data_IF_531168780904
#
_entry.id   IF_531168780904
#
_cell.length_a   1.000
_cell.length_b   1.000
_cell.length_c   1.000
_cell.angle_alpha   90.00
_cell.angle_beta   90.00
_cell.angle_gamma   90.00
#
_symmetry.space_group_name_H-M   'P 1'
#
loop_
_entity.id
_entity.type
_entity.pdbx_description
1 polymer ?
#
# COMPACT_ATOMS: atom_id res chain seq x y z
N UNK A 1 -37.20 26.56 -27.84
CA UNK A 1 -38.38 26.10 -29.02
C UNK A 1 -39.80 25.58 -28.27
N UNK A 2 -40.20 25.12 -27.89
CA UNK A 2 -41.31 24.78 -26.51
C UNK A 2 -41.59 26.12 -25.47
N UNK A 3 -40.23 26.64 -24.99
CA UNK A 3 -41.10 28.23 -24.57
C UNK A 3 -41.23 29.19 -25.50
N UNK A 4 -41.47 28.91 -26.55
CA UNK A 4 -41.86 30.09 -27.32
C UNK A 4 -42.96 30.02 -28.12
N UNK A 5 -43.36 28.53 -27.99
CA UNK A 5 -44.86 28.23 -28.26
C UNK A 5 -45.89 28.39 -26.97
N UNK A 6 -45.55 28.76 -25.45
CA UNK A 6 -46.06 28.67 -24.97
C UNK A 6 -47.13 30.06 -24.80
N UNK A 7 -48.34 30.04 -24.22
CA UNK A 7 -48.90 31.31 -24.51
C UNK A 7 -48.60 32.25 -23.99
N UNK A 8 -49.08 33.26 -24.09
CA UNK A 8 -48.88 34.80 -23.18
C UNK A 8 -49.34 34.61 -21.88
N UNK A 9 -50.71 34.24 -21.89
CA UNK A 9 -51.15 34.18 -20.80
C UNK A 9 -50.91 33.06 -19.73
N UNK A 10 -49.75 32.31 -20.01
CA UNK A 10 -49.19 31.26 -18.82
C UNK A 10 -48.26 32.33 -17.82
N UNK A 11 -47.98 33.57 -18.16
CA UNK A 11 -47.13 34.10 -17.69
C UNK A 11 -47.96 35.07 -16.41
N UNK A 12 -49.27 34.95 -16.43
CA UNK A 12 -50.16 36.00 -15.48
C UNK A 12 -50.66 34.55 -14.79
N UNK A 13 -49.78 33.37 -14.76
CA UNK A 13 -50.39 32.14 -14.10
C UNK A 13 -50.05 32.57 -12.70
N UNK A 14 -50.15 32.21 -11.50
CA UNK A 14 -49.46 31.85 -10.31
C UNK A 14 -48.70 30.75 -10.67
N UNK A 15 -47.80 30.55 -9.53
CA UNK A 15 -46.33 29.42 -9.48
C UNK A 15 -47.37 27.74 -9.43
N UNK A 16 -48.18 28.30 -8.06
CA UNK A 16 -49.09 27.52 -7.62
C UNK A 16 -50.46 27.23 -8.99
N UNK A 17 -50.49 27.58 -9.26
CA UNK A 17 -51.73 27.05 -10.41
C UNK A 17 -51.43 25.98 -11.55
N UNK A 18 -52.00 24.76 -11.20
CA UNK A 18 -52.06 23.13 -11.84
C UNK A 18 -51.57 23.39 -13.43
N UNK A 19 -52.53 24.44 -14.20
CA UNK A 19 -52.72 24.99 -15.50
C UNK A 19 -51.27 25.86 -16.16
N UNK A 20 -50.50 26.19 -15.11
CA UNK A 20 -49.29 26.45 -15.42
C UNK A 20 -48.04 25.75 -16.30
N UNK A 21 -47.96 25.84 -17.33
CA UNK A 21 -46.49 25.54 -17.87
C UNK A 21 -45.27 25.86 -17.33
N UNK A 22 -44.77 24.79 -16.70
CA UNK A 22 -43.01 25.47 -15.95
C UNK A 22 -42.23 24.34 -16.44
N UNK A 23 -41.35 25.09 -17.43
CA UNK A 23 -40.02 24.71 -17.94
C UNK A 23 -39.08 24.95 -17.40
N UNK A 24 -37.95 23.81 -16.68
CA UNK A 24 -36.95 24.18 -16.38
C UNK A 24 -35.72 23.66 -16.65
N UNK A 25 -34.51 23.89 -16.50
CA UNK A 25 -33.38 22.99 -17.41
C UNK A 25 -32.52 22.75 -16.20
N UNK A 26 -31.48 21.32 -15.96
CA UNK A 26 -30.76 21.09 -15.71
C UNK A 26 -30.65 20.69 -14.34
N UNK A 27 -29.74 21.05 -12.96
CA UNK A 27 -29.88 20.74 -11.64
C UNK A 27 -30.82 20.89 -11.12
N UNK A 28 -31.97 22.77 -11.20
CA UNK A 28 -32.97 23.07 -10.91
C UNK A 28 -33.98 21.97 -10.89
N UNK A 29 -34.31 21.77 -12.78
CA UNK A 29 -35.52 20.82 -13.06
C UNK A 29 -35.37 19.56 -11.77
N UNK A 30 -34.16 18.84 -12.07
CA UNK A 30 -33.59 18.06 -11.35
C UNK A 30 -34.35 17.39 -9.64
N UNK A 31 -33.68 18.69 -9.55
CA UNK A 31 -34.47 18.97 -7.83
C UNK A 31 -35.64 19.10 -7.61
N UNK A 32 -36.45 20.02 -8.00
CA UNK A 32 -37.70 20.16 -7.98
C UNK A 32 -38.40 18.56 -8.37
N UNK A 33 -38.08 17.45 -9.34
CA UNK A 33 -38.86 16.50 -9.35
C UNK A 33 -38.05 15.53 -8.66
N UNK A 34 -36.95 15.55 -7.90
CA UNK A 34 -36.70 14.97 -6.77
C UNK A 34 -37.45 15.29 -5.22
N UNK A 35 -37.56 16.20 -5.07
CA UNK A 35 -38.36 17.12 -4.02
C UNK A 35 -39.79 16.42 -4.20
N UNK A 36 -40.51 17.10 -5.38
CA UNK A 36 -41.49 15.66 -5.58
C UNK A 36 -42.15 14.51 -5.49
N UNK A 37 -40.94 14.07 -5.50
CA UNK A 37 -41.36 12.56 -5.48
C UNK A 37 -41.27 11.54 -4.45
N UNK A 38 -42.53 10.95 -4.69
CA UNK A 38 -43.67 10.39 -3.28
C UNK A 38 -42.69 8.75 -3.82
N UNK A 39 -41.73 8.27 -3.08
CA UNK A 39 -41.10 6.97 -3.19
C UNK A 39 -41.78 6.15 -2.31
N UNK A 40 -43.09 5.92 -1.74
CA UNK A 40 -44.05 4.90 -0.86
C UNK A 40 -44.87 4.58 -2.23
N UNK A 41 -45.04 5.56 -2.61
CA UNK A 41 -46.48 5.79 -4.07
C UNK A 41 -45.57 4.69 -5.35
N UNK A 42 -44.06 5.34 -5.42
CA UNK A 42 -43.43 4.69 -6.47
C UNK A 42 -42.83 3.67 -6.56
N UNK A 43 -42.46 2.76 -5.23
CA UNK A 43 -42.19 2.33 -4.70
C UNK A 43 -43.49 0.45 -4.73
N UNK A 44 -44.56 0.75 -4.40
CA UNK A 44 -45.95 0.02 -4.83
C UNK A 44 -46.10 0.16 -6.38
N UNK A 45 -46.27 1.34 -7.00
CA UNK A 45 -46.13 1.27 -8.71
C UNK A 45 -45.35 0.05 -9.08
N UNK A 46 -44.15 0.20 -8.74
CA UNK A 46 -43.12 -0.52 -9.45
C UNK A 46 -43.18 -1.85 -9.71
N UNK A 47 -43.71 -2.65 -7.98
CA UNK A 47 -43.78 -3.61 -7.20
C UNK A 47 -44.87 -4.29 -8.33
N UNK A 48 -45.81 -3.58 -8.09
CA UNK A 48 -47.23 -4.07 -9.14
C UNK A 48 -47.06 -4.03 -10.62
N UNK A 49 -45.93 -2.99 -11.40
CA UNK A 49 -45.72 -3.35 -12.65
C UNK A 49 -44.56 -4.74 -12.77
N UNK A 50 -43.79 -4.71 -11.75
CA UNK A 50 -43.29 -6.08 -12.22
C UNK A 50 -43.22 -7.49 -12.05
N UNK A 51 -44.89 -7.38 -10.80
CA UNK A 51 -45.64 -9.00 -10.69
C UNK A 51 -46.52 -9.26 -12.44
N UNK A 52 -46.89 -8.11 -12.72
CA UNK A 52 -48.18 -8.24 -14.33
C UNK A 52 -47.17 -8.16 -14.89
N UNK A 53 -46.13 -7.78 -14.94
CA UNK A 53 -45.03 -7.51 -16.17
C UNK A 53 -44.91 -8.74 -17.22
N UNK A 54 -45.61 -9.08 -18.27
CA UNK A 54 -44.79 -10.25 -19.05
C UNK A 54 -43.36 -10.72 -19.80
N UNK A 55 -42.94 -9.01 -20.31
CA UNK A 55 -42.26 -9.48 -20.91
C UNK A 55 -40.57 -9.39 -19.72
N UNK A 56 -39.69 -10.02 -20.09
CA UNK A 56 -38.43 -10.84 -18.89
C UNK A 56 -37.83 -9.20 -19.03
N UNK A 57 -37.61 -8.72 -20.10
CA UNK A 57 -36.74 -7.48 -20.41
C UNK A 57 -37.41 -6.54 -19.62
N UNK A 58 -38.81 -5.53 -19.69
CA UNK A 58 -39.11 -4.76 -18.86
C UNK A 58 -39.09 -5.28 -17.40
N UNK A 59 -39.70 -6.46 -16.95
CA UNK A 59 -39.30 -6.85 -15.99
C UNK A 59 -38.69 -6.57 -14.83
N UNK A 60 -37.15 -6.99 -15.65
CA UNK A 60 -35.68 -6.67 -15.46
C UNK A 60 -35.28 -5.05 -15.07
N UNK A 61 -36.20 -4.56 -16.17
CA UNK A 61 -36.09 -2.69 -15.46
C UNK A 61 -36.45 -2.54 -14.66
N UNK A 62 -38.00 -2.98 -14.40
CA UNK A 62 -38.95 -2.43 -13.43
C UNK A 62 -37.97 -2.74 -11.96
N UNK A 63 -37.24 -3.91 -12.07
CA UNK A 63 -36.63 -4.30 -10.47
C UNK A 63 -35.48 -3.75 -10.12
N UNK A 64 -34.60 -3.02 -11.30
CA UNK A 64 -33.60 -2.35 -11.06
C UNK A 64 -34.28 -1.09 -10.48
N UNK A 65 -35.19 -0.56 -11.15
CA UNK A 65 -35.47 0.66 -10.52
C UNK A 65 -36.17 0.84 -9.71
N UNK A 66 -37.21 -0.30 -8.70
CA UNK A 66 -37.55 -0.70 -7.39
C UNK A 66 -36.12 -0.63 -6.64
N UNK A 67 -34.81 -1.28 -7.15
CA UNK A 67 -33.99 -1.62 -6.45
C UNK A 67 -33.10 -0.18 -5.87
N UNK A 68 -32.96 0.75 -6.69
CA UNK A 68 -32.60 2.10 -6.88
C UNK A 68 -34.06 2.50 -5.72
N UNK A 69 -35.30 2.63 -6.19
CA UNK A 69 -36.45 3.24 -4.86
C UNK A 69 -36.21 3.11 -3.67
N UNK A 70 -36.17 1.71 -3.55
CA UNK A 70 -35.97 1.35 -1.88
C UNK A 70 -34.77 1.83 -1.37
N UNK A 71 -33.98 1.80 -1.84
CA UNK A 71 -32.38 2.16 -1.07
C UNK A 71 -32.67 3.58 -0.98
N UNK A 72 -33.50 4.44 -1.65
CA UNK A 72 -33.72 5.62 -1.56
C UNK A 72 -34.65 5.96 -0.28
N UNK A 73 -36.17 5.21 -0.19
CA UNK A 73 -36.81 4.95 0.86
C UNK A 73 -35.81 4.46 2.03
N UNK A 74 -35.04 3.42 2.59
CA UNK A 74 -34.51 2.81 3.49
C UNK A 74 -33.35 4.14 4.24
N UNK A 75 -32.80 4.85 2.96
CA UNK A 75 -31.80 6.07 3.63
C UNK A 75 -33.00 7.04 4.29
N UNK A 76 -33.82 7.48 3.42
CA UNK A 76 -34.48 8.97 4.17
C UNK A 76 -35.55 8.08 5.13
N UNK A 77 -35.51 7.15 5.66
CA UNK A 77 -36.20 6.48 7.07
C UNK A 77 -35.03 5.83 7.95
N UNK A 78 -34.10 6.04 7.75
CA UNK A 78 -32.69 4.92 8.34
C UNK A 78 -31.59 6.33 9.00
N UNK A 79 -31.29 7.32 8.11
CA UNK A 79 -30.74 7.82 8.17
C UNK A 79 -31.26 9.64 7.27
N UNK A 80 -32.53 9.97 7.67
CA UNK A 80 -32.76 11.01 7.16
C UNK A 80 -32.66 11.47 5.88
N UNK A 81 -32.09 11.18 5.48
CA UNK A 81 -31.34 11.98 3.44
C UNK A 81 -32.64 11.87 2.70
N UNK A 82 -33.05 12.47 1.95
CA UNK A 82 -33.65 13.09 1.12
C UNK A 82 -33.38 12.99 0.06
N UNK A 83 -34.13 12.86 -1.40
CA UNK A 83 -33.59 12.02 -2.61
C UNK A 83 -33.17 13.84 -3.24
N UNK A 84 -33.72 15.01 -2.58
CA UNK A 84 -33.45 15.66 -3.61
C UNK A 84 -31.56 16.50 -2.87
N UNK A 85 -31.22 15.52 -2.06
CA UNK A 85 -29.55 16.45 -1.48
C UNK A 85 -28.83 15.30 -2.53
N UNK A 86 -29.43 14.57 -3.34
CA UNK A 86 -28.67 14.32 -4.64
C UNK A 86 -27.74 15.62 -5.61
N UNK A 87 -28.74 16.73 -5.58
CA UNK A 87 -28.31 17.84 -6.19
C UNK A 87 -27.46 18.71 -5.21
N UNK A 88 -26.29 19.03 -5.83
CA UNK A 88 -25.25 19.69 -4.60
C UNK A 88 -25.25 21.25 -4.67
N UNK A 89 -26.05 21.40 -3.53
CA UNK A 89 -26.01 23.65 -3.44
C UNK A 89 -24.81 23.84 -3.00
N UNK A 90 -23.81 23.09 -2.17
CA UNK A 90 -23.03 23.86 -1.33
C UNK A 90 -21.50 22.97 -1.71
N UNK A 91 -20.68 23.36 -2.28
CA UNK A 91 -19.39 22.68 -2.71
C UNK A 91 -18.42 22.45 -1.52
N UNK A 92 -17.71 21.24 -1.47
CA UNK A 92 -16.92 21.17 0.06
C UNK A 92 -15.57 21.98 -0.35
N UNK A 93 -14.97 22.46 0.27
CA UNK A 93 -13.87 22.74 -0.18
C UNK A 93 -12.71 22.37 0.62
N UNK A 94 -11.53 21.79 0.17
CA UNK A 94 -10.88 20.71 1.37
C UNK A 94 -9.71 21.53 1.40
N UNK A 95 -8.91 21.79 3.05
CA UNK A 95 -7.38 22.50 3.68
C UNK A 95 -7.13 22.30 2.83
N UNK A 96 -6.72 23.95 3.02
CA UNK A 96 -4.75 24.69 2.22
C UNK A 96 -3.87 23.46 2.27
N UNK A 97 -3.71 22.98 3.16
CA UNK A 97 -2.49 21.77 3.30
C UNK A 97 -2.44 20.26 2.19
N UNK A 98 -4.01 20.03 2.12
CA UNK A 98 -4.12 19.22 1.25
C UNK A 98 -4.13 19.84 -0.59
N UNK A 99 -3.69 21.49 -0.82
CA UNK A 99 -3.41 21.67 -2.34
C UNK A 99 -2.60 22.91 -2.00
N UNK A 100 -1.47 22.95 -1.22
CA UNK A 100 -0.44 23.56 -1.40
C UNK A 100 0.30 24.58 -2.49
N UNK A 101 0.19 25.89 -2.15
CA UNK A 101 1.13 26.93 -2.57
C UNK A 101 2.34 26.73 -1.87
N UNK A 102 3.24 26.04 -3.06
CA UNK A 102 4.99 26.15 -2.83
C UNK A 102 5.52 26.94 -3.53
N UNK A 103 6.14 27.98 -2.86
CA UNK A 103 7.38 28.99 -3.42
C UNK A 103 8.29 28.16 -4.04
N UNK A 104 9.03 28.74 -5.55
CA UNK A 104 9.89 27.89 -6.36
C UNK A 104 10.99 28.99 -6.12
N UNK A 105 12.33 28.32 -6.53
CA UNK A 105 13.58 29.44 -6.77
C UNK A 105 12.83 30.63 -8.12
N UNK A 106 13.28 31.90 -7.68
CA UNK A 106 13.12 32.94 -8.67
C UNK A 106 12.10 33.66 -8.63
N UNK A 107 11.00 33.07 -7.03
CA UNK A 107 9.67 34.13 -7.03
C UNK A 107 8.69 33.62 -7.77
N UNK A 108 8.53 32.14 -8.30
CA UNK A 108 7.60 31.29 -8.91
C UNK A 108 7.34 30.78 -7.84
N UNK A 109 5.15 30.36 -8.04
CA UNK A 109 4.90 29.65 -6.91
C UNK A 109 4.47 28.26 -8.29
N UNK A 110 4.28 27.11 -7.42
CA UNK A 110 4.01 25.86 -8.06
C UNK A 110 2.81 25.81 -7.29
N UNK A 111 1.53 25.42 -7.86
CA UNK A 111 0.22 25.28 -7.34
C UNK A 111 -0.58 24.17 -7.52
N UNK A 112 -1.25 23.49 -6.70
CA UNK A 112 -2.01 22.44 -6.96
C UNK A 112 -2.90 22.49 -7.87
N UNK A 113 -3.02 21.23 -8.62
CA UNK A 113 -4.80 21.54 -9.87
C UNK A 113 -5.76 21.88 -9.33
N UNK A 114 -6.04 21.71 -8.35
CA UNK A 114 -7.54 21.59 -7.76
C UNK A 114 -7.56 23.50 -7.03
N UNK A 115 -6.50 24.10 -6.95
CA UNK A 115 -6.65 25.70 -6.99
C UNK A 115 -7.03 26.28 -8.17
N UNK A 116 -6.65 25.87 -9.51
CA UNK A 116 -6.93 26.52 -10.71
C UNK A 116 -8.99 25.67 -10.97
N UNK A 117 -9.29 24.45 -10.49
CA UNK A 117 -10.44 24.49 -10.97
C UNK A 117 -11.24 25.13 -9.56
N UNK A 118 -11.37 25.15 -8.56
CA UNK A 118 -11.93 26.20 -7.72
C UNK A 118 -11.84 27.43 -7.99
N UNK A 119 -10.54 27.91 -8.65
CA UNK A 119 -10.83 29.32 -9.21
C UNK A 119 -11.82 29.37 -9.94
N UNK A 120 -11.63 28.46 -11.07
CA UNK A 120 -13.05 28.66 -12.11
C UNK A 120 -14.04 28.51 -11.98
N UNK A 121 -14.57 27.72 -10.91
CA UNK A 121 -15.95 27.41 -10.25
C UNK A 121 -16.15 29.19 -9.21
N UNK A 122 -15.35 29.76 -9.19
CA UNK A 122 -15.58 31.20 -7.97
C UNK A 122 -15.57 31.90 -9.65
N UNK A 123 -14.89 32.22 -10.21
CA UNK A 123 -14.95 33.32 -11.35
C UNK A 123 -16.34 32.89 -12.09
N UNK A 124 -16.38 31.55 -12.51
CA UNK A 124 -17.59 31.25 -13.10
C UNK A 124 -19.08 31.82 -12.01
N UNK A 125 -19.35 30.90 -10.96
CA UNK A 125 -20.47 31.71 -10.03
C UNK A 125 -20.11 33.19 -9.56
N UNK A 126 -19.35 33.74 -9.68
CA UNK A 126 -19.62 35.24 -9.35
C UNK A 126 -20.06 36.42 -10.54
N UNK A 127 -19.46 35.87 -12.11
CA UNK A 127 -20.20 36.20 -13.39
C UNK A 127 -21.38 35.64 -12.86
N UNK A 128 -21.86 34.79 -12.62
CA UNK A 128 -23.46 34.22 -12.93
C UNK A 128 -24.05 35.61 -12.34
N UNK A 129 -23.92 35.47 -10.70
CA UNK A 129 -24.16 36.36 -9.66
C UNK A 129 -24.65 37.74 -10.20
N UNK A 130 -23.44 38.83 -11.26
CA UNK A 130 -23.89 39.81 -11.48
C UNK A 130 -24.35 39.70 -12.96
N UNK A 131 -24.67 38.93 -13.87
CA UNK A 131 -25.60 38.51 -14.37
C UNK A 131 -26.93 38.62 -14.16
N UNK A 132 -27.01 38.04 -12.76
CA UNK A 132 -28.36 38.20 -12.56
C UNK A 132 -28.52 39.44 -11.66
N UNK A 133 -27.98 40.18 -10.96
CA UNK A 133 -28.26 41.19 -10.73
C UNK A 133 -28.63 42.37 -11.85
N UNK A 134 -27.63 42.18 -12.93
CA UNK A 134 -28.18 43.23 -13.88
C UNK A 134 -29.47 42.96 -14.94
N UNK A 135 -30.12 41.45 -14.27
CA UNK A 135 -31.46 41.39 -15.17
C UNK A 135 -31.10 40.47 -16.65
N UNK A 136 -29.72 40.15 -17.04
CA UNK A 136 -29.41 40.16 -17.86
C UNK A 136 -30.23 39.12 -18.53
N UNK A 137 -30.61 39.08 -20.14
CA UNK A 137 -31.45 38.07 -21.08
C UNK A 137 -31.01 36.15 -20.33
N UNK A 138 -31.99 36.08 -20.77
CA UNK A 138 -32.11 34.53 -20.69
C UNK A 138 -31.20 33.98 -21.06
N UNK A 139 -30.55 33.46 -22.36
CA UNK A 139 -30.27 33.02 -23.04
C UNK A 139 -28.67 33.16 -22.69
N UNK A 140 -28.34 34.33 -22.11
CA UNK A 140 -26.80 34.77 -21.64
C UNK A 140 -27.16 33.86 -20.44
N UNK A 141 -28.23 33.85 -19.40
CA UNK A 141 -27.78 33.65 -18.15
C UNK A 141 -28.06 31.41 -18.24
N UNK A 142 -28.72 31.29 -19.35
CA UNK A 142 -28.71 29.52 -19.37
C UNK A 142 -27.28 28.97 -19.64
N UNK A 143 -26.39 30.41 -20.94
CA UNK A 143 -25.26 29.63 -20.99
C UNK A 143 -24.22 29.82 -20.12
N UNK A 144 -24.26 30.76 -19.63
CA UNK A 144 -23.44 30.91 -17.81
C UNK A 144 -23.62 29.72 -16.85
N UNK A 145 -24.54 29.60 -16.75
CA UNK A 145 -25.01 28.33 -16.18
C UNK A 145 -25.01 26.94 -16.40
N UNK A 146 -24.49 26.96 -17.39
CA UNK A 146 -24.03 25.37 -17.89
C UNK A 146 -22.31 25.67 -17.89
N UNK A 147 -22.01 26.79 -18.14
CA UNK A 147 -20.63 26.88 -18.42
C UNK A 147 -20.35 26.96 -16.77
N UNK A 148 -20.69 27.08 -15.40
CA UNK A 148 -20.76 27.25 -14.32
C UNK A 148 -21.16 25.73 -13.93
N UNK A 149 -21.51 24.85 -14.15
CA UNK A 149 -22.13 23.39 -14.32
C UNK A 149 -20.97 22.28 -14.89
N UNK A 150 -20.53 23.30 -15.91
CA UNK A 150 -19.10 22.66 -16.57
C UNK A 150 -17.28 22.73 -15.32
N UNK A 151 -18.06 23.26 -15.17
CA UNK A 151 -17.11 24.05 -13.79
C UNK A 151 -16.48 22.95 -12.57
N UNK A 152 -17.96 22.71 -12.41
CA UNK A 152 -17.64 21.69 -11.36
C UNK A 152 -18.10 20.59 -11.76
N UNK A 153 -18.36 20.29 -12.46
CA UNK A 153 -17.75 18.83 -12.95
C UNK A 153 -16.58 18.37 -13.06
N UNK A 154 -16.11 19.31 -13.89
CA UNK A 154 -14.32 19.03 -13.91
C UNK A 154 -13.88 19.10 -12.60
N UNK A 155 -14.01 19.94 -11.88
CA UNK A 155 -13.78 19.44 -10.43
C UNK A 155 -13.95 18.61 -9.53
N UNK A 156 -14.93 17.97 -9.41
CA UNK A 156 -15.66 16.61 -9.49
C UNK A 156 -14.82 15.46 -9.95
N UNK A 157 -15.01 15.33 -11.30
CA UNK A 157 -14.29 14.51 -12.32
C UNK A 157 -14.38 14.77 -13.63
N UNK A 158 -12.76 15.68 -13.99
CA UNK A 158 -12.29 16.16 -15.16
C UNK A 158 -11.99 14.99 -16.33
N UNK A 159 -11.82 13.70 -15.69
CA UNK A 159 -11.49 12.83 -16.84
C UNK A 159 -13.05 12.07 -17.40
N UNK A 160 -13.87 12.30 -16.62
CA UNK A 160 -15.04 11.81 -17.09
C UNK A 160 -15.63 12.69 -18.67
N UNK A 161 -15.69 13.83 -18.98
CA UNK A 161 -15.74 15.05 -20.33
C UNK A 161 -14.67 14.51 -21.32
N UNK A 162 -15.51 14.48 -22.77
CA UNK A 162 -14.74 13.96 -23.98
C UNK A 162 -13.92 15.34 -24.15
N UNK A 163 -14.07 16.30 -23.68
CA UNK A 163 -12.55 17.58 -23.54
C UNK A 163 -12.16 17.97 -21.73
N UNK A 164 -11.67 17.39 -21.42
CA UNK A 164 -10.89 17.56 -20.22
C UNK A 164 -10.61 19.01 -19.84
N UNK A 165 -10.62 19.75 -19.16
CA UNK A 165 -9.94 21.00 -18.71
C UNK A 165 -8.50 21.07 -18.69
N UNK A 166 -7.51 21.71 -19.62
CA UNK A 166 -6.02 21.45 -19.60
C UNK A 166 -5.79 22.67 -18.59
N UNK A 167 -4.01 22.36 -18.58
CA UNK A 167 -3.10 23.28 -18.13
C UNK A 167 -2.57 23.36 -19.71
N UNK A 168 -1.81 24.72 -19.50
CA UNK A 168 -1.00 25.63 -20.18
C UNK A 168 -0.23 24.62 -21.34
N UNK A 169 0.49 23.63 -20.55
CA UNK A 169 1.28 22.29 -21.25
C UNK A 169 0.26 21.42 -21.81
N UNK A 170 -0.93 21.47 -22.36
CA UNK A 170 -2.19 20.35 -22.63
C UNK A 170 -2.09 19.35 -21.74
N UNK A 171 -1.89 19.31 -20.31
CA UNK A 171 -1.56 17.92 -19.37
C UNK A 171 -3.58 18.55 -19.02
N UNK A 172 -4.00 17.38 -19.16
CA UNK A 172 -5.45 17.26 -18.18
C UNK A 172 -4.85 17.80 -16.65
N UNK A 173 -6.05 18.38 -15.97
CA UNK A 173 -6.03 18.81 -14.24
C UNK A 173 -6.60 17.85 -13.45
N UNK A 174 -5.67 17.64 -12.87
CA UNK A 174 -5.82 16.12 -11.87
C UNK A 174 -7.16 17.10 -10.90
N UNK A 175 -8.79 16.45 -11.23
CA UNK A 175 -9.69 16.34 -9.99
C UNK A 175 -9.69 15.94 -8.73
N UNK A 176 -10.79 16.11 -7.98
CA UNK A 176 -10.70 15.85 -6.84
C UNK A 176 -11.12 13.83 -7.07
N UNK A 177 -12.12 13.26 -7.75
CA UNK A 177 -11.87 12.05 -8.28
C UNK A 177 -10.40 11.35 -8.35
N UNK A 178 -9.78 12.16 -9.26
CA UNK A 178 -8.33 11.89 -9.50
C UNK A 178 -7.78 11.98 -8.19
N UNK A 179 -7.55 12.73 -7.20
CA UNK A 179 -7.13 12.54 -6.66
C UNK A 179 -7.12 11.44 -5.12
N UNK A 180 -8.08 10.81 -5.80
CA UNK A 180 -8.95 9.20 -4.63
C UNK A 180 -8.92 8.09 -5.51
N UNK A 181 -9.08 8.27 -6.75
CA UNK A 181 -8.39 7.17 -7.75
C UNK A 181 -7.48 6.53 -7.82
N UNK A 182 -6.97 5.36 -8.66
CA UNK A 182 -6.10 4.78 -9.01
C UNK A 182 -4.84 4.63 -8.63
N UNK A 183 -3.63 3.71 -8.83
CA UNK A 183 -2.89 3.58 -7.87
C UNK A 183 -1.83 4.67 -6.82
N UNK A 184 -1.86 6.22 -7.50
CA UNK A 184 -1.48 7.43 -6.76
C UNK A 184 -3.07 7.81 -6.01
N UNK A 185 -3.89 7.62 -6.35
CA UNK A 185 -5.13 7.86 -5.18
C UNK A 185 -4.20 7.90 -4.06
N UNK A 186 -5.45 8.86 -2.86
CA UNK A 186 -5.39 8.30 -1.85
C UNK A 186 -5.40 7.33 -0.50
N UNK A 187 -6.76 6.45 -1.67
CA UNK A 187 -6.62 5.13 -0.80
C UNK A 187 -6.04 4.12 -0.96
N UNK A 188 -5.39 4.30 -2.05
CA UNK A 188 -4.22 3.26 -2.39
C UNK A 188 -2.90 3.52 -2.11
N UNK A 189 -2.14 4.82 -1.93
CA UNK A 189 -0.97 5.62 -1.39
C UNK A 189 -0.90 5.80 -0.03
N UNK A 190 -2.06 6.14 0.66
CA UNK A 190 -1.81 6.90 1.64
C UNK A 190 -2.79 5.89 2.67
N UNK A 191 -3.73 4.96 2.62
CA UNK A 191 -4.90 4.50 3.42
C UNK A 191 -4.62 2.90 3.21
N UNK A 192 -4.63 2.13 2.36
CA UNK A 192 -4.24 0.98 2.67
C UNK A 192 -2.96 0.52 2.77
N UNK A 193 -2.09 1.10 2.64
CA UNK A 193 -0.97 1.80 2.89
C UNK A 193 -0.02 2.59 3.15
N UNK A 194 1.05 2.41 4.43
CA UNK A 194 1.88 3.64 4.47
C UNK A 194 3.80 3.40 4.73
N UNK A 195 3.85 4.86 4.59
CA UNK A 195 5.27 4.66 5.21
C UNK A 195 5.27 4.32 6.85
N UNK A 196 6.12 3.60 6.92
CA UNK A 196 6.52 3.29 8.89
C UNK A 196 7.88 3.10 8.66
N UNK A 197 7.87 3.91 10.00
CA UNK A 197 9.25 4.27 11.15
C UNK A 197 9.15 2.75 11.61
N UNK A 198 10.90 2.36 12.11
CA UNK A 198 11.74 1.50 12.18
C UNK A 198 11.76 0.49 11.34
N UNK A 199 12.07 1.22 10.18
CA UNK A 199 12.22 -0.01 8.64
C UNK A 199 13.64 0.72 8.25
N UNK A 200 14.36 0.01 7.48
CA UNK A 200 15.65 -0.18 6.73
C UNK A 200 15.27 -0.51 5.80
N UNK A 201 16.35 -0.67 4.33
CA UNK A 201 16.57 -1.08 3.58
C UNK A 201 17.91 -1.33 3.31
N UNK A 202 19.15 -2.40 2.69
CA UNK A 202 20.09 -2.75 1.94
C UNK A 202 19.99 -3.81 0.92
N UNK A 203 21.10 -3.88 0.45
CA UNK A 203 21.60 -4.88 -0.32
C UNK A 203 21.93 -6.49 0.64
N UNK A 204 21.09 -7.56 -0.19
CA UNK A 204 21.59 -8.63 0.47
C UNK A 204 22.80 -9.21 -0.02
N UNK A 205 23.26 -9.90 0.86
CA UNK A 205 24.85 -11.19 0.51
C UNK A 205 24.45 -12.64 1.46
N UNK A 206 24.87 -13.52 0.46
CA UNK A 206 24.78 -14.66 1.05
C UNK A 206 25.71 -14.82 2.52
N UNK A 207 25.08 -15.74 3.60
CA UNK A 207 25.65 -16.00 4.70
C UNK A 207 25.15 -17.64 4.89
N UNK A 208 26.33 -17.81 4.72
CA UNK A 208 26.47 -19.65 5.01
C UNK A 208 26.14 -19.95 6.45
N UNK A 209 27.08 -19.43 7.03
CA UNK A 209 27.37 -19.78 8.51
C UNK A 209 26.01 -19.14 9.16
N UNK A 210 25.06 -18.74 9.08
CA UNK A 210 23.92 -18.53 9.59
C UNK A 210 22.89 -19.61 10.11
N UNK A 211 22.23 -19.71 11.11
CA UNK A 211 21.08 -20.68 11.19
C UNK A 211 20.05 -20.15 10.65
N UNK A 212 19.09 -21.24 9.89
CA UNK A 212 18.01 -20.77 8.59
C UNK A 212 16.87 -19.70 9.51
N UNK A 213 16.86 -19.54 11.39
CA UNK A 213 16.27 -18.70 11.87
C UNK A 213 16.97 -17.20 12.26
N UNK A 214 18.19 -16.92 11.70
CA UNK A 214 18.77 -15.79 11.97
C UNK A 214 19.20 -15.00 10.45
N UNK A 215 19.72 -13.98 10.65
CA UNK A 215 19.85 -12.91 9.92
C UNK A 215 21.26 -12.15 10.37
N UNK A 216 22.04 -12.01 9.26
CA UNK A 216 22.74 -10.90 10.00
C UNK A 216 22.48 -9.25 8.86
N UNK A 217 22.10 -8.74 10.21
CA UNK A 217 22.67 -7.35 10.22
C UNK A 217 23.59 -6.34 10.42
N UNK A 218 23.96 -5.20 9.75
CA UNK A 218 24.71 -4.15 9.53
C UNK A 218 24.64 -3.61 11.49
N UNK A 219 25.98 -3.32 11.98
CA UNK A 219 26.03 -2.75 13.14
C UNK A 219 25.19 -1.49 13.51
N UNK A 220 25.46 -0.42 12.00
CA UNK A 220 24.58 1.03 12.06
C UNK A 220 23.50 0.91 11.64
N UNK A 221 23.04 -0.20 11.23
CA UNK A 221 21.64 -0.46 10.72
C UNK A 221 20.83 -0.73 12.10
N UNK A 222 21.04 -1.71 12.51
CA UNK A 222 21.12 -2.43 14.15
C UNK A 222 20.44 -0.98 15.00
N UNK A 223 21.50 -0.06 14.98
CA UNK A 223 22.00 1.15 16.17
C UNK A 223 20.24 1.87 15.95
N UNK A 224 20.74 2.45 14.69
CA UNK A 224 19.45 3.50 14.82
C UNK A 224 17.96 2.48 14.54
N UNK A 225 17.86 1.09 14.16
CA UNK A 225 16.40 0.38 14.12
C UNK A 225 16.10 0.07 15.53
N UNK A 226 16.70 -0.08 16.67
CA UNK A 226 17.18 -0.35 18.08
C UNK A 226 17.16 0.57 18.55
N UNK A 227 17.42 1.69 18.53
CA UNK A 227 17.57 3.31 19.01
C UNK A 227 16.59 3.53 20.79
N UNK A 228 15.25 3.71 20.66
CA UNK A 228 14.60 3.40 21.22
C UNK A 228 14.70 2.66 22.60
N UNK A 229 14.98 1.38 22.27
CA UNK A 229 15.51 0.51 23.12
C UNK A 229 16.21 0.18 23.89
N UNK A 230 17.65 1.03 22.76
CA UNK A 230 18.70 1.13 23.76
C UNK A 230 19.09 2.35 24.73
N UNK A 231 18.43 3.68 24.24
CA UNK A 231 18.16 4.90 24.94
C UNK A 231 17.42 4.48 26.51
N UNK A 232 16.17 3.49 26.33
CA UNK A 232 15.58 2.46 27.29
C UNK A 232 16.79 2.06 28.29
N UNK A 233 17.27 1.22 27.97
CA UNK A 233 17.90 0.81 28.70
C UNK A 233 19.84 1.40 29.19
N UNK A 234 20.06 2.48 28.47
CA UNK A 234 20.86 2.93 29.33
C UNK A 234 20.27 4.08 30.17
N UNK A 235 19.19 4.35 30.29
CA UNK A 235 18.44 4.80 31.59
C UNK A 235 18.24 4.30 32.30
N UNK A 236 18.07 2.67 32.15
CA UNK A 236 17.63 2.12 33.31
C UNK A 236 19.21 1.53 34.15
N UNK A 237 20.31 1.29 33.16
CA UNK A 237 21.33 0.91 33.69
C UNK A 237 21.54 2.17 34.50
N UNK A 238 21.32 3.77 34.73
CA UNK A 238 21.94 4.81 35.40
C UNK A 238 23.52 5.30 34.41
N UNK A 239 23.76 5.01 33.59
CA UNK A 239 24.89 5.19 32.42
C UNK A 239 24.80 6.63 32.20
N UNK A 240 23.40 7.16 31.79
CA UNK A 240 22.91 8.51 31.30
C UNK A 240 21.58 8.44 32.39
N UNK A 241 21.21 10.25 32.48
CA UNK A 241 20.50 10.83 32.93
C UNK A 241 19.02 11.30 32.21
N UNK A 242 19.71 11.61 31.52
CA UNK A 242 18.86 12.49 30.07
C UNK A 242 18.79 11.42 28.76
N UNK A 243 17.75 11.58 27.79
CA UNK A 243 17.35 10.66 26.42
C UNK A 243 18.16 11.71 25.81
N UNK A 244 18.14 12.97 25.69
CA UNK A 244 19.63 14.03 25.12
C UNK A 244 20.80 13.18 24.99
N UNK A 245 21.53 12.96 26.01
CA UNK A 245 22.77 12.90 26.78
C UNK A 245 22.48 11.23 25.96
N UNK A 246 21.82 9.99 26.12
CA UNK A 246 21.54 9.33 25.50
C UNK A 246 21.68 8.95 23.85
N UNK A 247 21.00 10.11 23.37
CA UNK A 247 21.33 10.15 22.06
C UNK A 247 22.42 10.24 21.89
N UNK A 248 23.43 11.20 22.13
CA UNK A 248 24.53 11.70 21.77
C UNK A 248 25.77 10.58 21.85
N UNK A 249 25.27 9.70 22.77
CA UNK A 249 26.53 8.41 23.11
C UNK A 249 26.42 7.31 21.85
N UNK A 250 24.87 7.28 21.86
CA UNK A 250 24.29 6.27 20.45
C UNK A 250 24.92 7.38 18.97
N UNK A 251 24.64 8.40 18.90
CA UNK A 251 25.49 8.57 17.74
C UNK A 251 26.65 9.32 17.57
N UNK A 252 27.62 8.94 18.49
CA UNK A 252 28.67 8.64 18.82
C UNK A 252 29.54 7.54 18.76
N UNK A 253 28.69 6.30 18.57
CA UNK A 253 28.67 5.16 18.27
C UNK A 253 30.09 4.41 19.68
N UNK A 254 29.54 4.91 20.94
CA UNK A 254 30.18 4.29 22.31
C UNK A 254 30.37 2.87 22.47
N UNK A 255 31.77 2.41 22.63
CA UNK A 255 31.54 0.56 22.72
C UNK A 255 31.02 0.41 23.51
N UNK A 256 29.55 0.66 24.87
CA UNK A 256 28.93 0.75 25.44
C UNK A 256 27.16 0.24 24.95
N UNK A 257 27.50 1.48 23.72
CA UNK A 257 25.79 0.99 22.85
C UNK A 257 26.12 -0.76 22.12
N UNK A 258 26.97 -0.92 22.05
CA UNK A 258 27.33 -2.40 21.08
C UNK A 258 27.18 -3.23 21.82
N UNK A 259 27.12 -3.47 23.22
CA UNK A 259 27.01 -4.69 24.62
C UNK A 259 26.02 -4.73 24.67
N UNK A 260 25.02 -3.45 24.56
CA UNK A 260 23.66 -3.32 25.31
C UNK A 260 22.64 -3.44 23.58
N UNK A 261 23.04 -2.78 22.69
CA UNK A 261 22.48 -3.87 21.26
C UNK A 261 22.61 -5.06 21.62
N UNK A 262 23.61 -5.78 21.73
CA UNK A 262 23.70 -7.31 21.39
C UNK A 262 22.68 -7.95 22.86
N UNK A 263 22.29 -7.31 23.46
CA UNK A 263 21.21 -7.99 24.42
C UNK A 263 20.52 -7.73 24.40
N UNK A 264 19.74 -6.65 23.85
CA UNK A 264 18.56 -6.27 22.88
C UNK A 264 17.81 -6.79 22.05
N UNK A 265 18.74 -6.96 20.87
CA UNK A 265 18.72 -7.99 19.32
C UNK A 265 18.15 -9.57 19.90
N UNK A 266 18.96 -9.74 21.49
CA UNK A 266 18.76 -11.53 21.53
C UNK A 266 17.08 -11.75 22.28
N UNK A 267 16.40 -12.29 21.45
CA UNK A 267 15.18 -12.34 21.42
C UNK A 267 14.27 -11.34 20.86
N UNK A 268 14.68 -10.09 20.43
CA UNK A 268 13.55 -9.57 19.43
C UNK A 268 13.64 -9.69 17.96
N UNK A 269 12.89 -10.42 17.12
CA UNK A 269 13.12 -10.69 15.79
C UNK A 269 12.84 -9.38 14.93
N UNK A 270 13.53 -9.67 14.11
CA UNK A 270 13.11 -8.21 12.67
C UNK A 270 12.16 -9.39 11.74
N UNK A 271 11.39 -8.57 11.10
CA UNK A 271 10.89 -9.16 9.55
C UNK A 271 11.89 -8.27 8.40
N UNK A 272 11.86 -9.22 7.67
CA UNK A 272 12.61 -9.16 6.17
C UNK A 272 11.67 -9.27 5.38
N UNK A 273 11.81 -8.45 4.28
CA UNK A 273 10.72 -8.16 3.08
C UNK A 273 11.53 -8.47 1.86
N UNK A 274 11.43 -9.33 0.72
CA UNK A 274 11.64 -8.57 -0.88
C UNK A 274 10.10 -8.11 -1.19
N UNK A 275 10.17 -7.49 -2.07
CA UNK A 275 9.52 -6.66 -3.17
C UNK A 275 9.75 -7.08 -4.41
N UNK A 276 8.64 -8.21 -5.27
CA UNK A 276 7.56 -8.10 -5.04
C UNK A 276 6.83 -9.35 -3.92
N UNK A 277 6.37 -8.84 -2.82
CA UNK A 277 5.68 -9.77 -2.08
C UNK A 277 4.65 -10.52 -3.10
N UNK A 278 5.14 -11.89 -3.43
CA UNK A 278 3.86 -12.48 -3.87
C UNK A 278 3.29 -13.42 -3.43
N UNK A 279 3.47 -14.11 -2.33
CA UNK A 279 3.05 -14.85 -1.23
C UNK A 279 3.21 -14.46 0.05
N UNK A 280 2.82 -14.93 1.06
CA UNK A 280 2.92 -14.97 2.35
C UNK A 280 4.18 -15.10 3.13
N UNK A 281 5.31 -15.93 2.42
CA UNK A 281 6.55 -16.08 2.66
C UNK A 281 7.73 -14.64 2.03
N UNK A 282 7.06 -14.13 1.71
CA UNK A 282 7.49 -12.83 1.10
C UNK A 282 7.90 -11.83 2.20
N UNK A 283 6.89 -12.39 3.54
CA UNK A 283 7.54 -11.35 4.77
C UNK A 283 7.83 -12.66 5.65
N UNK A 284 8.99 -12.49 6.23
CA UNK A 284 9.75 -14.08 7.51
C UNK A 284 10.15 -13.04 8.53
N UNK A 285 9.77 -13.53 9.84
CA UNK A 285 10.76 -13.34 11.08
C UNK A 285 12.24 -13.79 11.21
N UNK A 286 13.11 -13.46 11.63
CA UNK A 286 14.57 -13.84 11.54
C UNK A 286 15.34 -13.35 12.82
N UNK A 287 15.72 -14.14 13.84
CA UNK A 287 16.53 -13.68 14.77
C UNK A 287 17.75 -12.69 14.36
N UNK A 288 17.98 -11.13 14.72
CA UNK A 288 19.29 -10.54 14.57
C UNK A 288 20.97 -11.13 14.84
N UNK A 289 21.12 -10.63 14.23
CA UNK A 289 22.58 -11.01 14.65
C UNK A 289 23.76 -9.45 14.00
N UNK A 290 24.52 -9.21 15.26
CA UNK A 290 24.97 -8.33 14.74
C UNK A 290 26.55 -9.03 13.55
N UNK A 291 26.87 -8.02 12.27
CA UNK A 291 27.97 -8.43 11.17
C UNK A 291 28.63 -6.57 11.07
N UNK A 292 28.93 -7.24 10.83
CA UNK A 292 30.18 -5.97 10.13
C UNK A 292 29.56 -5.71 9.01
N UNK A 293 29.96 -4.45 7.91
CA UNK A 293 29.70 -3.75 6.80
C UNK A 293 28.16 -3.20 6.68
N UNK A 294 28.28 -3.52 5.40
CA UNK A 294 26.79 -2.33 5.06
C UNK A 294 25.41 -2.91 4.66
N UNK A 295 25.66 -4.10 3.86
CA UNK A 295 24.76 -5.27 3.49
C UNK A 295 24.30 -6.10 4.48
N UNK A 296 22.58 -6.86 4.17
CA UNK A 296 22.37 -7.64 5.20
C UNK A 296 22.57 -9.14 4.79
N UNK A 297 23.18 -10.14 5.37
CA UNK A 297 23.42 -11.22 5.55
C UNK A 297 21.98 -11.92 5.70
N UNK A 298 21.94 -13.15 4.64
CA UNK A 298 20.62 -14.06 4.64
C UNK A 298 21.13 -15.42 4.45
N UNK A 299 20.59 -16.13 4.63
CA UNK A 299 20.85 -17.81 5.11
C UNK A 299 20.06 -18.16 3.15
N UNK A 300 21.21 -18.92 2.60
CA UNK A 300 21.12 -19.33 1.17
C UNK A 300 19.53 -20.24 0.98
N UNK A 301 19.32 -21.25 2.08
CA UNK A 301 17.57 -21.40 1.88
C UNK A 301 16.65 -20.71 2.16
N UNK A 302 16.85 -19.69 2.48
CA UNK A 302 15.68 -18.70 2.89
C UNK A 302 14.76 -18.08 0.92
N UNK A 303 16.09 -17.90 0.65
CA UNK A 303 16.25 -17.02 -0.74
C UNK A 303 15.41 -18.17 -1.85
N UNK A 304 14.69 -18.87 -1.59
CA UNK A 304 14.00 -19.92 -2.48
C UNK A 304 12.47 -19.20 -1.54
N UNK A 305 12.08 -18.97 -0.59
CA UNK A 305 11.05 -18.72 0.22
C UNK A 305 11.16 -17.00 -0.55
N UNK A 306 12.04 -15.85 -0.59
CA UNK A 306 11.61 -14.66 -0.82
C UNK A 306 11.66 -14.13 -2.33
N UNK A 307 12.37 -15.64 -3.03
CA UNK A 307 12.63 -15.37 -4.45
C UNK A 307 13.66 -14.64 -5.02
N UNK A 308 15.05 -14.53 -3.99
CA UNK A 308 15.84 -13.74 -3.97
C UNK A 308 17.18 -13.86 -4.44
N UNK A 309 17.75 -13.49 -5.14
CA UNK A 309 19.12 -13.68 -5.49
C UNK A 309 20.15 -12.34 -5.22
N UNK A 310 21.38 -12.91 -5.41
CA UNK A 310 22.49 -12.35 -4.31
C UNK A 310 23.22 -11.15 -5.63
N UNK A 311 22.37 -10.97 -7.25
CA UNK A 311 22.89 -9.92 -7.58
C UNK A 311 22.74 -8.92 -7.91
N UNK A 312 22.44 -8.00 -6.96
CA UNK A 312 22.05 -6.73 -6.20
C UNK A 312 20.88 -6.41 -5.45
N UNK A 313 20.25 -7.43 -5.26
CA UNK A 313 18.57 -7.40 -4.51
C UNK A 313 18.79 -6.55 -3.46
N UNK A 314 17.78 -5.93 -2.98
CA UNK A 314 17.25 -4.82 -1.41
C UNK A 314 16.36 -5.65 -1.15
N UNK A 315 16.65 -6.13 -0.08
CA UNK A 315 15.50 -6.07 1.31
C UNK A 315 15.29 -5.34 2.11
N UNK A 316 13.83 -5.20 2.78
CA UNK A 316 13.36 -4.36 3.56
C UNK A 316 13.59 -4.75 5.25
N UNK A 317 13.72 -4.29 6.19
CA UNK A 317 13.77 -4.52 7.68
C UNK A 317 12.87 -3.94 8.53
N UNK A 318 11.78 -4.39 8.99
CA UNK A 318 10.98 -3.91 9.86
C UNK A 318 11.18 -4.49 11.36
N UNK A 319 11.16 -3.73 12.31
CA UNK A 319 10.99 -3.75 13.63
C UNK A 319 9.76 -4.00 14.28
N UNK A 320 9.23 -5.37 14.81
CA UNK A 320 8.03 -4.77 15.53
C UNK A 320 8.37 -4.71 16.78
N UNK A 321 7.31 -3.54 17.68
CA UNK A 321 7.68 -2.87 18.83
C UNK A 321 7.02 -3.02 19.86
N UNK A 322 5.81 -3.57 19.96
CA UNK A 322 4.87 -4.23 20.67
C UNK A 322 5.39 -5.92 21.23
N UNK A 323 4.87 -5.89 22.61
CA UNK A 323 5.50 -7.45 22.83
C UNK A 323 4.45 -8.77 22.46
N UNK A 324 2.91 -7.65 21.60
CA UNK A 324 2.53 -9.14 21.21
C UNK A 324 2.61 -9.37 19.36
N UNK A 325 3.25 -8.23 19.18
CA UNK A 325 3.84 -8.54 17.70
C UNK A 325 5.28 -8.87 17.62
N UNK A 326 6.17 -9.07 18.82
CA UNK A 326 7.44 -9.90 18.74
C UNK A 326 6.63 -11.23 19.43
N UNK A 327 5.85 -11.42 20.14
CA UNK A 327 5.31 -12.86 20.12
C UNK A 327 4.66 -13.46 19.24
N UNK A 328 3.92 -12.80 18.10
CA UNK A 328 3.55 -13.53 17.09
C UNK A 328 4.45 -13.45 15.94
N UNK A 329 5.93 -12.36 15.82
CA UNK A 329 6.77 -12.41 14.82
C UNK A 329 7.69 -14.06 15.01
N UNK A 330 8.09 -14.24 16.52
CA UNK A 330 8.47 -15.12 17.04
C UNK A 330 7.98 -17.02 16.71
N UNK A 331 6.35 -16.94 17.15
CA UNK A 331 5.37 -18.04 17.13
C UNK A 331 4.96 -18.36 15.58
N UNK A 332 4.63 -17.61 14.39
CA UNK A 332 4.01 -17.60 13.42
C UNK A 332 4.64 -17.17 12.26
N UNK A 333 5.84 -16.21 12.54
CA UNK A 333 6.65 -15.44 11.71
C UNK A 333 8.13 -16.43 11.10
N UNK A 334 8.01 -16.85 11.97
CA UNK A 334 9.59 -17.04 12.07
C UNK A 334 10.00 -18.03 10.85
N UNK A 335 11.39 -17.85 10.12
CA UNK A 335 11.19 -18.73 9.12
C UNK A 335 12.01 -20.25 9.24
N UNK A 336 12.11 -20.61 10.24
CA UNK A 336 12.35 -21.84 10.75
C UNK A 336 10.96 -22.56 11.08
N UNK A 337 10.00 -22.33 10.94
CA UNK A 337 8.13 -22.39 11.27
C UNK A 337 7.37 -22.32 10.14
N UNK A 338 8.03 -22.07 9.00
CA UNK A 338 7.93 -21.83 7.65
C UNK A 338 8.60 -22.44 6.62
N UNK A 339 8.47 -23.59 6.91
CA UNK A 339 9.20 -25.02 5.90
C UNK A 339 8.47 -25.00 4.72
N UNK A 340 7.43 -25.16 4.85
CA UNK A 340 6.67 -25.26 3.63
C UNK A 340 6.08 -24.78 2.92
N UNK A 341 5.78 -24.81 1.42
CA UNK A 341 5.15 -24.55 1.00
C UNK A 341 3.27 -23.79 1.19
N UNK A 342 3.07 -23.16 1.09
CA UNK A 342 1.40 -23.08 1.00
C UNK A 342 0.47 -23.38 0.16
N UNK A 343 0.91 -23.35 -1.05
CA UNK A 343 0.25 -23.72 -2.75
C UNK A 343 0.23 -25.00 -2.74
N UNK A 344 0.82 -26.00 -1.80
CA UNK A 344 1.29 -28.03 -2.17
C UNK A 344 1.63 -28.58 -0.97
N UNK A 345 2.36 -27.75 -0.53
CA UNK A 345 2.31 -28.75 1.16
C UNK A 345 3.92 -28.76 0.79
N UNK A 346 4.80 -28.74 -0.25
CA UNK A 346 5.82 -29.47 -0.52
C UNK A 346 7.01 -28.24 0.46
N UNK A 347 8.08 -28.90 0.76
CA UNK A 347 9.56 -28.24 1.32
C UNK A 347 10.29 -27.21 0.36
N UNK A 348 9.86 -25.89 0.79
CA UNK A 348 10.45 -24.96 0.23
C UNK A 348 12.19 -24.61 0.22
N UNK A 349 12.50 -24.79 1.62
CA UNK A 349 13.74 -24.65 1.96
C UNK A 349 14.62 -25.92 1.48
N UNK A 350 15.13 -25.99 0.53
CA UNK A 350 15.67 -26.95 -0.25
C UNK A 350 16.89 -26.93 -0.89
N UNK A 351 17.88 -27.23 -0.94
CA UNK A 351 19.16 -27.28 -1.59
C UNK A 351 18.68 -27.17 -3.25
N UNK A 352 19.53 -25.83 -3.86
CA UNK A 352 19.47 -25.66 -5.45
C UNK A 352 20.16 -25.18 -5.81
N UNK A 353 20.84 -25.49 -7.50
CA UNK A 353 21.34 -25.15 -8.51
C UNK A 353 22.73 -25.55 -7.65
N UNK A 354 23.70 -24.73 -7.51
CA UNK A 354 25.01 -24.50 -6.70
C UNK A 354 25.25 -25.52 -5.99
N UNK A 355 23.71 -25.39 -4.68
CA UNK A 355 24.41 -25.84 -3.99
C UNK A 355 24.35 -27.42 -4.09
N UNK A 356 23.28 -28.38 -4.63
CA UNK A 356 23.08 -29.56 -5.26
C UNK A 356 24.78 -30.06 -6.01
N UNK A 357 24.97 -29.01 -6.68
CA UNK A 357 26.37 -28.85 -7.65
C UNK A 357 27.83 -29.13 -6.25
N UNK A 358 27.40 -28.66 -5.63
CA UNK A 358 28.60 -28.46 -4.08
C UNK A 358 28.35 -29.67 -3.65
N UNK A 359 27.76 -29.99 -3.35
CA UNK A 359 27.27 -31.82 -2.13
C UNK A 359 27.58 -32.56 -3.31
N UNK A 360 27.11 -32.99 -4.37
CA UNK A 360 27.79 -33.83 -5.39
C UNK A 360 29.33 -33.84 -5.69
N UNK A 361 29.52 -33.03 -5.57
CA UNK A 361 31.46 -32.85 -5.89
C UNK A 361 31.43 -33.52 -4.33
N UNK A 362 31.55 -33.19 -3.35
CA UNK A 362 31.86 -33.44 -1.86
C UNK A 362 31.86 -34.81 -1.88
N UNK A 363 30.47 -35.11 -2.06
CA UNK A 363 30.21 -36.44 -1.77
C UNK A 363 30.94 -37.48 -2.95
N UNK A 364 31.61 -36.99 -4.44
CA UNK A 364 32.38 -37.69 -4.97
C UNK A 364 33.12 -38.47 -4.61
N UNK A 365 33.53 -39.93 -5.03
CA UNK A 365 34.78 -40.69 -4.43
C UNK A 365 35.51 -40.26 -5.79
N UNK A 366 37.08 -40.00 -5.18
CA UNK A 366 37.68 -39.94 -6.09
C UNK A 366 38.75 -40.88 -5.49
N UNK A 367 39.37 -42.21 -6.84
CA UNK A 367 40.50 -43.54 -6.64
C UNK A 367 41.66 -42.78 -6.86
N UNK A 368 42.66 -43.10 -6.39
CA UNK A 368 44.24 -43.41 -6.78
C UNK A 368 44.63 -43.93 -7.65
N UNK A 369 45.18 -43.15 -8.68
CA UNK A 369 45.78 -43.75 -9.84
C UNK A 369 47.08 -43.52 -10.14
N UNK A 370 47.62 -44.14 -10.80
CA UNK A 370 48.90 -44.16 -11.30
C UNK A 370 49.59 -42.22 -11.15
N UNK A 371 48.95 -41.53 -12.04
CA UNK A 371 49.64 -40.12 -12.10
C UNK A 371 48.72 -39.47 -10.54
N UNK A 372 47.50 -39.72 -9.81
CA UNK A 372 47.22 -38.92 -8.56
C UNK A 372 46.93 -39.74 -7.71
N UNK A 373 47.88 -39.29 -6.60
CA UNK A 373 47.37 -40.06 -5.22
C UNK A 373 46.64 -39.18 -4.55
N UNK A 374 45.75 -40.22 -3.80
CA UNK A 374 44.71 -39.17 -2.68
C UNK A 374 45.29 -39.55 -1.71
N UNK A 375 45.57 -38.61 -0.88
CA UNK A 375 46.37 -38.43 0.56
C UNK A 375 45.28 -38.72 1.56
N UNK A 376 45.00 -40.13 2.41
CA UNK A 376 44.62 -40.77 3.31
C UNK A 376 43.74 -41.99 2.73
N UNK A 377 43.39 -42.17 1.57
CA UNK A 377 43.05 -43.08 1.52
C UNK A 377 43.43 -44.59 2.11
N UNK A 378 41.79 -45.25 2.23
CA UNK A 378 42.31 -46.37 3.36
C UNK A 378 42.80 -46.10 4.56
N UNK A 379 42.70 -44.93 5.42
CA UNK A 379 43.28 -44.76 6.63
C UNK A 379 42.04 -45.01 7.44
N UNK A 380 42.38 -45.58 8.96
CA UNK A 380 40.94 -45.70 9.84
C UNK A 380 41.26 -44.59 10.65
N UNK A 381 40.15 -44.02 11.41
CA UNK A 381 40.03 -42.94 12.38
C UNK A 381 39.24 -43.32 13.05
N UNK A 382 39.32 -42.72 14.62
CA UNK A 382 38.40 -43.00 15.88
C UNK A 382 37.43 -42.37 16.15
N UNK A 383 37.08 -41.71 15.45
CA UNK A 383 36.28 -40.57 15.33
C UNK A 383 35.93 -39.88 14.09
N UNK A 384 35.20 -39.16 13.81
CA UNK A 384 34.13 -37.88 13.12
C UNK A 384 34.97 -36.48 13.21
N UNK A 385 35.74 -36.45 14.16
CA UNK A 385 36.75 -35.31 14.56
C UNK A 385 38.06 -35.29 14.54
N UNK A 386 38.55 -36.20 14.62
CA UNK A 386 39.64 -37.28 14.07
C UNK A 386 39.61 -37.04 12.53
N UNK A 387 39.16 -37.28 11.43
CA UNK A 387 38.64 -36.97 9.99
C UNK A 387 38.71 -35.57 9.90
N UNK A 388 38.09 -34.88 11.14
CA UNK A 388 37.86 -33.67 9.98
C UNK A 388 39.61 -32.79 10.73
N UNK A 389 40.38 -33.17 11.59
CA UNK A 389 41.38 -33.12 12.11
C UNK A 389 42.50 -33.10 10.98
N UNK A 390 42.22 -34.12 10.68
CA UNK A 390 43.64 -35.21 9.27
C UNK A 390 42.93 -34.11 8.18
N UNK A 391 42.00 -34.20 7.99
CA UNK A 391 41.67 -33.57 6.59
C UNK A 391 42.07 -31.66 6.61
N UNK A 392 41.88 -30.74 7.99
CA UNK A 392 42.59 -29.14 8.11
C UNK A 392 44.13 -29.63 8.33
N UNK A 393 44.72 -30.48 8.66
CA UNK A 393 46.06 -30.44 8.49
C UNK A 393 46.79 -31.07 7.37
N UNK A 394 45.81 -30.97 6.44
CA UNK A 394 45.96 -31.77 4.75
C UNK A 394 46.78 -33.10 4.99
N UNK A 395 46.42 -34.21 5.57
CA UNK A 395 47.03 -35.37 5.62
C UNK A 395 45.64 -36.57 5.54
N UNK A 396 44.53 -36.04 5.31
CA UNK A 396 43.19 -36.78 4.49
C UNK A 396 42.62 -35.95 2.91
N UNK A 397 42.11 -35.95 2.24
CA UNK A 397 41.68 -35.07 0.80
C UNK A 397 40.13 -35.49 1.06
N UNK A 398 39.59 -34.44 0.25
CA UNK A 398 38.65 -34.32 0.87
C UNK A 398 37.43 -35.35 0.10
N UNK A 399 37.67 -35.94 -1.07
CA UNK A 399 37.23 -37.16 -1.80
C UNK A 399 38.04 -38.56 -1.46
N UNK A 400 38.88 -38.43 -0.47
CA UNK A 400 39.50 -39.81 0.24
C UNK A 400 38.34 -40.82 0.75
N UNK A 401 38.19 -42.22 0.43
CA UNK A 401 37.90 -43.01 1.37
C UNK A 401 38.53 -43.45 2.70
N UNK A 402 37.80 -43.09 3.19
CA UNK A 402 38.52 -43.34 4.93
C UNK A 402 37.46 -44.04 5.97
N UNK A 403 38.18 -45.21 6.77
CA UNK A 403 37.00 -45.74 7.60
C UNK A 403 37.03 -44.82 9.21
N UNK A 404 35.91 -45.20 9.51
CA UNK A 404 35.82 -44.13 10.69
C UNK A 404 34.98 -45.17 11.39
N UNK A 405 35.75 -45.41 12.62
CA UNK A 405 35.18 -45.75 13.79
C UNK A 405 33.46 -44.95 14.13
N UNK A 406 32.00 -45.16 14.24
CA UNK A 406 30.90 -44.87 14.54
C UNK A 406 30.64 -45.85 15.75
N UNK A 407 30.28 -44.73 17.01
CA UNK A 407 29.74 -45.68 18.11
C UNK A 407 28.14 -45.68 17.62
N UNK A 408 27.06 -46.68 17.35
CA UNK A 408 26.14 -47.18 17.47
C UNK A 408 25.79 -46.79 18.71
N UNK A 409 25.23 -45.83 19.20
CA UNK A 409 24.00 -45.39 20.55
C UNK A 409 22.69 -45.97 20.19
#
# INVERSE_FOLDING_TARGET
DILDAIPAENQYLADSDPNKFIAKMGAEALHDLLANLNLDELSYNLRNAAANETSQQRKAESLKRLQVVESMRDAQTHSENNPEWMIVKVIPVIPPELRPLVPLDGGRFATSDLNDLYRRVIIRNNRLKRLMEINAPDIILRNEKRMLQESVDALFDNSRKASAVKADGKRALKSLSDSLKGKQGRFRQNLLGKRVDYSARSVIVVGPDLNLHECGLPKDMSAELYKPFIIRKLLERGIVKTVKSAKKIIDNREPVVWDILENVMKGHPVLLNRAPTLHRLGIQAFQPKMIEGKAIQLHPLACAAFNADFDGDQMAVHLPLGSAAILEAQVLMLASHNILNPANGAPITVPSQDMVLGLYYMTKQKKSTKDVIVKGEGKTFYSLEEVKIAYNEGQADLHAMVKVRVNNN
#
